data_IF_579703857570
#
_entry.id   IF_579703857570
#
_cell.length_a   1.000
_cell.length_b   1.000
_cell.length_c   1.000
_cell.angle_alpha   90.00
_cell.angle_beta   90.00
_cell.angle_gamma   90.00
#
_symmetry.space_group_name_H-M   'P 1'
#
loop_
_entity.id
_entity.type
_entity.pdbx_description
1 polymer ?
#
# COMPACT_ATOMS: atom_id res chain seq x y z
N UNK A 1 14.26 -3.24 -11.40
CA UNK A 1 14.12 -2.86 -12.53
C UNK A 1 13.03 -1.74 -12.42
N UNK A 2 12.65 -0.90 -13.05
CA UNK A 2 11.92 0.01 -13.80
C UNK A 2 11.07 -0.39 -14.12
N UNK A 3 9.34 0.00 -14.43
CA UNK A 3 8.26 -0.10 -14.95
C UNK A 3 8.11 1.44 -15.37
N UNK A 4 7.24 1.75 -16.58
CA UNK A 4 6.74 2.77 -16.80
C UNK A 4 4.78 2.19 -16.94
N UNK A 5 4.36 3.47 -16.62
CA UNK A 5 2.54 2.99 -17.03
C UNK A 5 2.23 3.69 -18.10
N UNK A 6 0.51 3.42 -18.19
CA UNK A 6 0.60 4.04 -19.80
C UNK A 6 0.46 5.60 -19.87
N UNK A 7 0.27 5.93 -18.67
CA UNK A 7 0.64 7.86 -18.75
C UNK A 7 2.15 8.37 -18.57
N UNK A 8 3.10 7.21 -18.56
CA UNK A 8 4.69 7.25 -18.73
C UNK A 8 5.53 7.51 -17.41
N UNK A 9 4.56 7.20 -16.19
CA UNK A 9 5.14 6.78 -14.71
C UNK A 9 6.13 5.98 -14.34
N UNK A 10 7.25 6.48 -14.44
CA UNK A 10 8.21 5.04 -13.97
C UNK A 10 8.15 5.06 -12.08
N UNK A 11 7.96 3.38 -12.27
CA UNK A 11 8.21 2.91 -11.05
C UNK A 11 9.19 2.17 -10.35
N UNK A 12 10.01 1.70 -9.24
CA UNK A 12 10.65 0.90 -9.38
C UNK A 12 9.64 -0.43 -8.66
N UNK A 13 10.71 -1.67 -9.02
CA UNK A 13 9.78 -2.49 -8.26
C UNK A 13 10.24 -2.49 -6.67
N UNK A 14 9.01 -2.81 -5.37
CA UNK A 14 9.13 -2.61 -4.31
C UNK A 14 8.71 -0.68 -3.91
N UNK A 15 8.84 0.01 -4.93
CA UNK A 15 8.56 1.22 -4.34
C UNK A 15 6.92 1.47 -4.31
N UNK A 16 6.28 1.93 -2.99
CA UNK A 16 5.54 2.48 -2.47
C UNK A 16 4.94 3.57 -3.44
N UNK A 17 4.06 3.28 -3.85
CA UNK A 17 3.05 4.29 -5.18
C UNK A 17 2.47 4.60 -4.27
N UNK A 18 1.72 6.12 -4.29
CA UNK A 18 0.38 6.62 -4.80
C UNK A 18 0.12 7.77 -5.94
N UNK A 19 0.00 7.37 -6.86
CA UNK A 19 -0.32 8.17 -8.13
C UNK A 19 -1.54 9.13 -7.47
N UNK A 20 -1.64 9.95 -6.89
CA UNK A 20 -2.59 11.37 -6.57
C UNK A 20 -4.17 10.78 -5.59
N UNK A 21 -4.81 11.38 -5.39
CA UNK A 21 -5.88 11.17 -4.53
C UNK A 21 -6.68 10.76 -4.78
N UNK A 22 -6.82 10.17 -5.62
CA UNK A 22 -7.79 9.21 -6.79
C UNK A 22 -7.75 7.77 -6.32
N UNK A 23 -6.46 7.29 -6.80
CA UNK A 23 -5.67 6.20 -6.58
C UNK A 23 -5.35 5.49 -5.37
N UNK A 24 -4.77 6.39 -4.48
CA UNK A 24 -5.06 5.93 -2.85
C UNK A 24 -6.25 5.77 -1.97
N UNK A 25 -7.33 7.11 -2.62
CA UNK A 25 -8.76 6.55 -2.34
C UNK A 25 -9.48 5.12 -2.44
N UNK A 26 -8.96 4.76 -3.93
CA UNK A 26 -9.84 3.48 -4.67
C UNK A 26 -8.96 2.50 -4.66
N UNK A 27 -7.57 2.89 -4.76
CA UNK A 27 -6.76 1.26 -4.14
C UNK A 27 -5.96 0.94 -2.78
N UNK A 28 -5.99 2.04 -2.37
CA UNK A 28 -5.21 1.94 -0.91
C UNK A 28 -3.93 1.83 -1.49
N UNK A 29 -3.17 1.84 -0.25
CA UNK A 29 -1.09 1.94 -0.81
C UNK A 29 -0.99 0.70 -1.07
N UNK A 30 -0.41 1.07 -2.47
CA UNK A 30 0.04 -0.02 -3.65
C UNK A 30 1.58 0.14 -4.02
N UNK A 31 1.92 -1.03 -4.60
CA UNK A 31 3.20 -1.51 -5.11
C UNK A 31 3.54 -2.35 -6.62
N UNK A 32 4.55 -1.97 -7.39
CA UNK A 32 4.62 -3.44 -7.99
C UNK A 32 5.66 -3.73 -7.56
N UNK A 33 5.49 -5.47 -7.26
CA UNK A 33 5.86 -6.71 -7.14
C UNK A 33 6.68 -7.40 -8.17
N UNK A 34 7.72 -7.93 -8.00
CA UNK A 34 8.52 -8.63 -9.24
C UNK A 34 8.02 -9.39 -10.15
N UNK A 35 7.83 -9.65 -11.11
CA UNK A 35 6.57 -10.46 -12.59
C UNK A 35 6.07 -8.85 -12.63
N UNK A 36 6.33 -7.80 -12.37
CA UNK A 36 5.18 -6.86 -12.80
C UNK A 36 3.24 -7.03 -12.20
N UNK A 37 3.52 -7.29 -10.74
CA UNK A 37 2.45 -7.75 -10.35
C UNK A 37 2.30 -6.65 -9.33
N UNK A 38 0.90 -6.19 -9.55
CA UNK A 38 0.58 -4.78 -8.59
C UNK A 38 -0.03 -5.45 -7.27
N UNK A 39 0.55 -5.19 -6.08
CA UNK A 39 0.31 -5.52 -4.73
C UNK A 39 -0.26 -4.61 -4.09
N UNK A 40 -1.28 -4.31 -3.34
CA UNK A 40 -1.96 -3.62 -2.40
C UNK A 40 -1.22 -3.70 -1.02
N UNK A 41 -1.37 -2.84 0.38
CA UNK A 41 -1.03 -3.36 1.25
C UNK A 41 -2.21 -3.24 2.17
N UNK A 42 -2.66 -3.77 2.99
CA UNK A 42 -4.06 -4.15 3.99
C UNK A 42 -3.32 -3.84 5.32
N UNK A 43 -3.93 -3.67 5.84
CA UNK A 43 -4.08 -4.44 7.73
C UNK A 43 -4.64 -5.61 7.56
N UNK A 44 -4.02 -6.33 8.52
CA UNK A 44 -4.46 -7.63 8.90
C UNK A 44 -5.04 -7.52 9.86
N UNK A 45 -6.32 -8.94 10.26
CA UNK A 45 -7.37 -8.65 11.74
C UNK A 45 -6.43 -9.17 13.11
N UNK A 46 -5.08 -9.50 12.44
CA UNK A 46 -4.45 -9.86 13.96
C UNK A 46 -3.27 -8.32 14.41
N UNK A 47 -3.42 -7.15 13.69
CA UNK A 47 -2.96 -5.92 14.39
C UNK A 47 -1.69 -5.78 13.29
N UNK A 48 -1.33 -6.79 12.24
CA UNK A 48 -0.21 -6.78 11.51
C UNK A 48 -0.60 -5.74 10.16
N UNK A 49 0.02 -6.80 9.27
CA UNK A 49 -0.21 -6.12 7.18
C UNK A 49 -0.35 -7.41 6.44
N UNK A 50 -1.24 -7.16 5.56
CA UNK A 50 -0.79 -8.33 4.43
C UNK A 50 -0.70 -7.83 3.61
N UNK A 51 -0.87 -8.48 2.29
CA UNK A 51 -0.72 -7.98 0.62
C UNK A 51 -1.78 -8.67 -0.37
N UNK A 52 -2.51 -8.17 -1.32
CA UNK A 52 -3.23 -8.25 -1.76
C UNK A 52 -3.09 -8.04 -2.84
N UNK A 53 -3.77 -9.10 -4.52
CA UNK A 53 -3.59 -8.53 -5.54
C UNK A 53 -4.36 -6.97 -6.06
N UNK A 54 -3.98 -6.29 -6.48
CA UNK A 54 -4.70 -4.92 -6.62
C UNK A 54 -5.39 -4.64 -7.35
N UNK A 55 -5.36 -5.89 -8.34
CA UNK A 55 -5.92 -5.61 -9.74
C UNK A 55 -7.27 -7.28 -9.63
N UNK A 56 -8.51 -6.76 -10.28
CA UNK A 56 -9.41 -7.86 -9.26
C UNK A 56 -9.37 -9.00 -10.46
N UNK A 57 -8.68 -8.77 -11.74
CA UNK A 57 -8.86 -9.91 -12.79
C UNK A 57 -7.90 -10.97 -12.88
N UNK A 58 -6.43 -10.63 -11.97
CA UNK A 58 -5.80 -11.53 -11.41
C UNK A 58 -5.72 -12.62 -10.62
N UNK A 59 -6.80 -12.25 -9.61
CA UNK A 59 -7.08 -12.75 -8.26
C UNK A 59 -6.49 -14.84 -8.66
N UNK A 60 -5.52 -15.53 -8.07
CA UNK A 60 -5.48 -16.76 -8.15
C UNK A 60 -4.62 -17.32 -8.92
N UNK A 61 -4.05 -16.26 -9.64
CA UNK A 61 -2.50 -16.32 -10.34
C UNK A 61 -1.46 -16.95 -9.57
N UNK A 62 -0.31 -18.21 -9.86
CA UNK A 62 0.98 -18.53 -9.43
C UNK A 62 1.71 -17.51 -9.17
N UNK A 63 1.35 -16.16 -10.29
CA UNK A 63 2.53 -15.19 -10.54
C UNK A 63 1.99 -14.69 -9.29
N UNK A 64 0.60 -13.60 -8.66
CA UNK A 64 -0.37 -13.14 -7.39
C UNK A 64 0.40 -14.09 -6.36
N UNK A 65 0.39 -15.53 -6.24
CA UNK A 65 1.04 -16.01 -5.12
C UNK A 65 2.38 -16.09 -4.57
N UNK A 66 3.21 -15.84 -5.62
CA UNK A 66 4.53 -16.06 -5.63
C UNK A 66 4.85 -14.61 -5.42
N UNK A 67 4.33 -13.36 -5.80
CA UNK A 67 4.12 -12.02 -5.83
C UNK A 67 3.96 -11.55 -4.45
N UNK A 68 3.13 -12.15 -3.65
CA UNK A 68 2.80 -12.11 -2.36
C UNK A 68 3.27 -13.02 -1.28
N UNK A 69 3.93 -13.75 -1.41
CA UNK A 69 5.07 -14.17 -0.65
C UNK A 69 6.33 -13.42 -0.54
N UNK A 70 6.46 -13.21 -1.98
CA UNK A 70 8.00 -12.45 -2.15
C UNK A 70 8.03 -10.88 -1.19
N UNK A 71 6.81 -10.55 -0.78
CA UNK A 71 5.74 -9.03 -0.47
C UNK A 71 6.22 -9.47 1.43
N UNK A 72 5.92 -10.50 1.47
CA UNK A 72 6.17 -10.69 3.00
C UNK A 72 7.77 -10.89 3.16
N UNK A 73 8.30 -12.07 2.52
CA UNK A 73 9.75 -12.17 2.50
C UNK A 73 10.46 -10.84 3.01
N UNK A 74 9.51 -9.78 1.95
CA UNK A 74 10.71 -8.46 1.91
C UNK A 74 10.21 -7.56 2.95
N UNK A 75 9.15 -7.75 3.58
CA UNK A 75 8.78 -6.85 4.76
C UNK A 75 9.59 -7.54 5.71
N UNK A 76 9.48 -8.71 6.34
CA UNK A 76 10.08 -9.20 7.39
C UNK A 76 11.61 -8.72 7.15
N UNK A 77 12.57 -9.32 6.19
CA UNK A 77 13.63 -8.85 6.51
C UNK A 77 14.53 -7.28 5.86
N UNK A 78 13.46 -6.15 5.50
CA UNK A 78 14.18 -5.13 4.76
C UNK A 78 13.22 -4.08 5.65
N UNK A 79 13.97 -3.31 6.44
CA UNK A 79 13.70 -2.28 6.90
C UNK A 79 13.76 -0.64 6.33
N UNK A 80 14.46 -0.72 4.61
CA UNK A 80 13.58 0.23 4.10
C UNK A 80 12.46 0.62 3.53
N UNK A 81 12.34 -1.19 2.96
CA UNK A 81 10.54 -1.31 2.94
C UNK A 81 9.70 -0.78 3.56
N UNK A 82 9.76 -1.24 4.88
CA UNK A 82 8.97 -1.10 6.02
C UNK A 82 8.80 0.01 6.15
N UNK A 83 9.71 0.68 6.30
CA UNK A 83 9.85 2.50 6.20
C UNK A 83 9.24 3.05 5.21
N UNK A 84 9.14 2.41 3.87
CA UNK A 84 8.82 3.37 2.87
C UNK A 84 7.02 3.28 2.68
N UNK A 85 6.83 1.68 3.68
CA UNK A 85 5.34 1.70 3.57
C UNK A 85 4.15 2.85 4.93
N UNK A 86 5.65 2.76 6.02
CA UNK A 86 5.05 3.48 6.89
C UNK A 86 5.33 5.27 6.55
N UNK A 87 6.20 5.19 5.99
CA UNK A 87 6.27 6.90 5.30
C UNK A 87 4.97 7.32 4.13
N UNK A 88 5.12 6.24 3.18
CA UNK A 88 3.44 6.37 2.25
C UNK A 88 2.15 6.64 2.94
N UNK A 89 2.26 5.58 3.82
CA UNK A 89 0.75 5.40 4.65
C UNK A 89 0.52 6.88 5.43
N UNK A 90 1.62 7.32 6.09
CA UNK A 90 1.36 8.65 6.96
C UNK A 90 1.07 9.73 5.11
N UNK A 91 1.86 9.86 4.67
CA UNK A 91 1.36 11.05 3.44
C UNK A 91 0.52 10.53 2.77
N UNK A 92 -0.15 9.51 2.98
CA UNK A 92 -1.14 9.06 2.58
C UNK A 92 -2.47 10.11 3.10
N UNK A 93 -2.40 9.54 4.70
CA UNK A 93 -3.20 10.40 5.72
C UNK A 93 -3.74 11.61 5.34
N UNK A 94 -2.26 12.23 5.27
CA UNK A 94 -2.05 13.60 4.77
C UNK A 94 -3.04 14.31 4.03
N UNK A 95 -3.05 13.54 2.87
CA UNK A 95 -3.46 13.54 1.14
C UNK A 95 -4.68 13.71 1.40
N UNK A 96 -5.09 12.04 1.72
CA UNK A 96 -6.49 12.19 2.00
C UNK A 96 -7.37 12.55 3.14
N UNK A 97 -7.13 13.77 3.78
CA UNK A 97 -7.97 14.25 4.67
C UNK A 97 -7.59 15.59 4.22
N UNK A 98 -6.71 15.97 3.30
CA UNK A 98 -6.89 17.47 3.32
C UNK A 98 -7.56 17.66 1.74
N UNK A 99 -7.77 16.61 1.07
CA UNK A 99 -8.87 16.61 -0.36
C UNK A 99 -10.19 16.00 0.50
N UNK A 100 -10.13 15.13 1.16
CA UNK A 100 -11.59 15.01 1.80
C UNK A 100 -12.68 16.80 2.41
N UNK A 101 -11.65 17.50 2.57
CA UNK A 101 -12.27 18.51 3.54
C UNK A 101 -13.11 19.69 2.25
N UNK A 102 -12.71 19.24 0.98
CA UNK A 102 -13.19 19.89 -0.27
C UNK A 102 -14.16 18.84 -1.24
N UNK A 103 -14.02 17.32 -0.49
CA UNK A 103 -15.25 16.50 -1.05
C UNK A 103 -16.53 16.73 -0.25
N UNK A 104 -17.82 15.95 -0.66
CA UNK A 104 -19.01 15.78 -0.33
C UNK A 104 -19.12 14.75 -0.48
N UNK A 105 -20.02 13.94 0.43
CA UNK A 105 -21.19 13.19 0.05
C UNK A 105 -20.29 11.49 0.07
N UNK A 106 -20.61 10.25 -1.00
CA UNK A 106 -20.10 9.30 -0.49
C UNK A 106 -18.03 9.02 -1.19
N UNK A 107 -17.80 10.49 -2.13
CA UNK A 107 -16.12 10.53 -2.07
C UNK A 107 -15.90 10.70 -0.67
N UNK A 108 -16.54 11.66 0.07
CA UNK A 108 -15.60 11.88 1.39
C UNK A 108 -15.58 10.69 2.24
N UNK A 109 -17.12 9.73 2.56
CA UNK A 109 -16.81 8.78 3.39
C UNK A 109 -15.81 7.77 2.91
N UNK A 110 -15.66 7.32 1.46
CA UNK A 110 -14.84 6.91 1.06
C UNK A 110 -13.28 7.15 1.49
N UNK A 111 -12.71 8.32 1.44
CA UNK A 111 -12.23 9.06 1.94
C UNK A 111 -11.25 8.97 3.47
N UNK A 112 -12.72 9.27 3.84
CA UNK A 112 -12.70 8.54 5.59
C UNK A 112 -12.64 7.49 5.70
N UNK A 113 -12.92 6.69 5.12
CA UNK A 113 -12.54 5.01 5.77
C UNK A 113 -11.16 4.59 4.98
N UNK A 114 -10.75 5.20 4.30
CA UNK A 114 -8.87 5.05 3.65
C UNK A 114 -8.06 5.47 4.52
N UNK A 115 -8.66 7.06 4.73
CA UNK A 115 -8.13 7.42 5.61
C UNK A 115 -7.60 6.62 7.35
N UNK A 116 -8.72 5.54 7.35
CA UNK A 116 -8.38 4.96 9.00
C UNK A 116 -7.75 3.60 8.39
N UNK A 117 -8.20 2.71 7.21
CA UNK A 117 -7.01 1.85 6.83
C UNK A 117 -5.83 2.50 6.80
N UNK A 118 -5.57 3.82 6.19
CA UNK A 118 -3.65 3.89 6.09
C UNK A 118 -2.91 4.04 7.48
N UNK A 119 -3.79 4.89 8.73
CA UNK A 119 -3.19 4.97 9.71
C UNK A 119 -3.45 3.52 10.30
N UNK A 120 -4.26 2.68 10.42
CA UNK A 120 -4.29 1.54 10.98
C UNK A 120 -2.45 0.18 10.16
N UNK A 121 -2.37 0.51 9.20
CA UNK A 121 -1.01 0.20 8.28
C UNK A 121 0.27 0.66 8.86
N UNK A 122 -0.01 2.30 9.40
CA UNK A 122 0.79 2.82 9.81
C UNK A 122 1.43 2.77 11.20
N UNK A 123 0.94 2.35 11.62
CA UNK A 123 0.47 1.76 13.42
C UNK A 123 1.05 0.05 13.21
N UNK A 124 0.15 -0.57 12.52
CA UNK A 124 0.53 -2.06 12.56
C UNK A 124 2.50 -2.28 12.02
N UNK A 125 3.18 -1.06 10.83
CA UNK A 125 4.33 -1.30 10.78
C UNK A 125 5.15 -0.76 11.94
N UNK A 126 4.53 0.28 12.51
CA UNK A 126 5.06 0.86 13.75
C UNK A 126 5.80 -0.05 15.08
N UNK A 127 4.30 -0.73 15.32
CA UNK A 127 4.75 -1.80 15.85
C UNK A 127 5.21 -3.03 15.71
N UNK A 128 5.50 -3.31 14.22
CA UNK A 128 6.25 -4.48 13.62
C UNK A 128 7.55 -4.22 13.97
N UNK A 129 8.10 -2.99 13.35
CA UNK A 129 8.96 -2.25 14.34
C UNK A 129 9.91 -2.40 14.90
N UNK A 130 8.97 -1.92 16.17
CA UNK A 130 9.35 -2.02 17.23
C UNK A 130 9.49 -3.43 18.10
N UNK A 131 8.92 -4.82 17.73
CA UNK A 131 8.87 -5.50 18.29
C UNK A 131 10.01 -6.51 17.92
N UNK A 132 10.66 -6.37 16.52
CA UNK A 132 11.95 -6.41 16.40
C UNK A 132 13.42 -6.09 16.39
N UNK A 133 13.13 -4.88 16.84
CA UNK A 133 14.31 -4.04 17.21
C UNK A 133 14.92 -3.97 18.62
N UNK A 134 13.92 -4.80 19.26
CA UNK A 134 13.99 -5.10 21.05
C UNK A 134 14.93 -6.34 20.97
#
# INVERSE_FOLDING_TARGET
>A
MTWIDPLGWSYSTWQIHSPGYNDIVQKGLHFYAPGSVELSVRPDHKGGITFTNAIPNERGSLKVTKAIILAKERFENDMKFRNDILNKANEGVRSVLAHAKTETGTLRNLANGRSRELRDIGRNVQRYNAKIGC
#
